data_IF_962789970062
#
_entry.id   IF_962789970062
#
_cell.length_a   1.000
_cell.length_b   1.000
_cell.length_c   1.000
_cell.angle_alpha   90.00
_cell.angle_beta   90.00
_cell.angle_gamma   90.00
#
_symmetry.space_group_name_H-M   'P 1'
#
loop_
_entity.id
_entity.type
_entity.pdbx_description
1 polymer ?
#
# COMPACT_ATOMS: atom_id res chain seq x y z
N UNK A 1 -1.78 7.23 14.00
CA UNK A 1 -2.70 6.66 12.91
C UNK A 1 -2.21 7.91 11.04
N UNK A 2 -1.86 7.04 10.38
CA UNK A 2 -1.37 7.43 8.83
C UNK A 2 -2.50 8.42 8.13
N UNK A 3 -2.36 9.09 7.31
CA UNK A 3 -2.94 10.25 6.42
C UNK A 3 -3.63 9.09 5.40
N UNK A 4 -4.70 10.20 4.60
CA UNK A 4 -5.38 9.39 3.29
C UNK A 4 -5.36 10.34 2.40
N UNK A 5 -4.73 10.06 0.98
CA UNK A 5 -4.90 10.82 0.16
C UNK A 5 -6.71 10.06 -0.93
N UNK A 6 -7.24 11.31 -1.27
CA UNK A 6 -8.41 11.19 -2.07
C UNK A 6 -8.44 11.48 -3.44
N UNK A 7 -8.15 10.84 -5.05
CA UNK A 7 -8.27 11.51 -5.88
C UNK A 7 -9.62 11.81 -6.76
N UNK A 8 -10.07 12.89 -7.03
CA UNK A 8 -11.28 13.61 -7.63
C UNK A 8 -11.23 13.99 -8.88
N UNK A 9 -12.20 13.54 -9.98
CA UNK A 9 -12.26 14.47 -10.92
C UNK A 9 -12.34 15.56 -10.96
N UNK A 10 -12.01 16.50 -11.84
CA UNK A 10 -12.85 17.90 -12.33
C UNK A 10 -12.93 18.30 -13.85
N UNK A 11 -13.53 19.55 -14.31
CA UNK A 11 -13.39 19.66 -15.62
C UNK A 11 -12.17 20.06 -15.98
N UNK A 12 -10.92 20.80 -15.04
CA UNK A 12 -9.86 21.59 -15.52
C UNK A 12 -8.75 20.75 -14.53
N UNK A 13 -8.91 19.69 -14.31
CA UNK A 13 -7.90 18.42 -13.79
C UNK A 13 -8.35 18.18 -12.66
N UNK A 14 -7.74 17.58 -11.54
CA UNK A 14 -7.56 16.56 -9.79
C UNK A 14 -7.49 17.42 -9.08
N UNK A 15 -8.95 17.26 -8.12
CA UNK A 15 -8.33 17.57 -6.73
C UNK A 15 -7.97 16.20 -5.99
N UNK A 16 -7.06 16.63 -4.93
CA UNK A 16 -6.47 15.72 -3.85
C UNK A 16 -7.04 16.33 -2.52
N UNK A 17 -7.51 15.22 -1.92
CA UNK A 17 -8.30 15.61 -0.73
C UNK A 17 -6.96 15.04 0.16
N UNK A 18 -6.59 15.64 0.97
CA UNK A 18 -5.34 14.94 1.80
C UNK A 18 -6.35 14.99 3.30
N UNK A 19 -5.97 13.82 3.70
CA UNK A 19 -6.53 14.20 5.28
C UNK A 19 -5.83 13.45 6.05
N UNK A 20 -5.43 14.60 6.63
CA UNK A 20 -4.16 14.87 8.06
C UNK A 20 -4.58 13.72 9.08
N UNK A 21 -3.24 13.11 9.70
CA UNK A 21 -3.57 12.46 11.09
C UNK A 21 -4.05 12.66 12.25
N UNK A 22 -4.06 12.56 13.49
CA UNK A 22 -5.15 12.83 14.82
C UNK A 22 -3.68 13.59 15.25
N UNK A 23 -2.65 13.28 14.77
CA UNK A 23 -1.53 14.32 15.75
C UNK A 23 -0.22 14.60 14.36
N UNK A 24 0.26 15.96 14.00
CA UNK A 24 0.73 16.54 13.23
C UNK A 24 2.39 16.81 13.82
N UNK A 25 3.49 16.21 14.08
CA UNK A 25 4.65 16.51 14.66
C UNK A 25 5.51 17.07 13.90
N UNK A 26 5.30 16.77 12.24
CA UNK A 26 6.68 17.16 11.41
C UNK A 26 5.85 17.33 9.90
N UNK A 27 6.33 17.00 8.87
CA UNK A 27 5.96 17.52 7.62
C UNK A 27 4.34 16.42 6.93
N UNK A 28 3.35 16.99 6.66
CA UNK A 28 2.25 16.57 6.92
C UNK A 28 2.44 15.44 5.12
N UNK A 29 1.95 14.08 5.25
CA UNK A 29 2.23 12.98 4.71
C UNK A 29 1.01 12.79 3.24
N UNK A 30 1.97 12.74 2.04
CA UNK A 30 0.72 12.74 1.20
C UNK A 30 0.54 14.03 0.47
N UNK A 31 1.20 15.40 0.50
CA UNK A 31 1.26 16.13 -0.41
C UNK A 31 1.84 15.78 -1.95
N UNK A 32 1.38 15.95 -2.82
CA UNK A 32 1.90 16.27 -3.95
C UNK A 32 3.65 16.38 -4.37
N UNK A 33 4.31 16.05 -3.59
CA UNK A 33 5.89 16.33 -3.99
C UNK A 33 6.69 15.85 -5.21
N UNK A 34 7.48 16.22 -5.83
CA UNK A 34 8.08 15.81 -6.79
C UNK A 34 7.38 15.28 -7.99
N UNK A 35 6.61 16.38 -8.60
CA UNK A 35 5.88 16.32 -9.63
C UNK A 35 6.30 17.09 -10.42
N UNK A 36 7.35 16.84 -11.61
CA UNK A 36 7.56 17.81 -12.44
C UNK A 36 7.09 17.30 -13.38
N UNK A 37 6.71 18.45 -14.27
CA UNK A 37 5.90 18.88 -15.49
C UNK A 37 4.58 18.42 -15.83
N UNK A 38 3.90 19.74 -16.96
CA UNK A 38 2.81 20.20 -17.32
C UNK A 38 1.79 18.92 -17.37
N UNK A 39 2.22 17.76 -17.38
CA UNK A 39 0.99 17.06 -17.40
C UNK A 39 0.06 16.32 -15.88
N UNK A 40 0.77 17.10 -15.31
CA UNK A 40 0.74 16.72 -14.15
C UNK A 40 -0.88 17.19 -13.54
N UNK A 41 -1.89 16.18 -13.29
CA UNK A 41 -3.12 17.00 -13.78
C UNK A 41 -3.93 17.70 -12.32
N UNK A 42 -2.92 17.71 -11.07
CA UNK A 42 -3.74 17.84 -9.77
C UNK A 42 -3.40 19.74 -9.76
N UNK A 43 -4.84 20.16 -10.16
CA UNK A 43 -4.96 21.44 -10.25
C UNK A 43 -5.61 22.16 -8.98
N UNK A 44 -5.65 21.76 -7.69
CA UNK A 44 -6.65 21.72 -6.35
C UNK A 44 -5.73 20.37 -5.47
N UNK A 45 -5.89 20.99 -3.95
CA UNK A 45 -4.95 19.84 -3.30
C UNK A 45 -6.16 20.89 -1.60
N UNK A 46 -7.17 20.05 -0.83
CA UNK A 46 -7.89 20.47 -0.34
C UNK A 46 -7.09 19.48 1.27
N UNK A 47 -6.54 20.12 2.44
CA UNK A 47 -6.03 19.66 3.42
C UNK A 47 -7.13 19.64 4.38
N UNK A 48 -7.64 17.93 4.98
CA UNK A 48 -8.84 18.21 5.66
C UNK A 48 -7.73 17.65 7.08
N UNK A 49 -8.27 18.82 7.77
CA UNK A 49 -7.88 18.98 9.32
C UNK A 49 -8.81 18.88 10.35
N UNK A 50 -10.01 18.25 10.05
CA UNK A 50 -11.35 18.06 11.12
C UNK A 50 -10.85 17.19 12.16
N UNK A 51 -9.92 15.98 11.67
CA UNK A 51 -9.46 15.44 13.19
C UNK A 51 -8.22 15.26 13.64
N UNK A 52 -7.44 16.58 13.16
CA UNK A 52 -6.22 16.65 13.73
C UNK A 52 -6.55 17.54 15.29
N UNK A 53 -6.16 16.98 16.46
CA UNK A 53 -5.91 17.34 17.48
C UNK A 53 -4.83 18.57 18.33
N UNK A 54 -3.91 17.42 17.54
CA UNK A 54 -2.47 18.31 18.13
C UNK A 54 -1.43 18.68 16.60
N UNK A 55 -1.12 19.69 16.50
CA UNK A 55 -0.18 20.24 15.53
C UNK A 55 0.82 21.15 15.89
N UNK A 56 1.86 20.55 15.52
CA UNK A 56 3.74 21.22 16.13
C UNK A 56 3.91 22.67 15.47
N UNK A 57 4.88 23.09 16.15
CA UNK A 57 5.02 24.66 15.30
C UNK A 57 6.06 24.26 14.26
N UNK A 58 6.47 22.79 13.94
CA UNK A 58 7.42 22.48 12.70
C UNK A 58 6.46 21.89 11.37
N UNK A 59 5.21 21.05 12.01
CA UNK A 59 4.35 20.84 10.86
C UNK A 59 3.67 22.09 10.68
N UNK A 60 2.97 22.77 11.31
CA UNK A 60 2.41 24.18 10.86
C UNK A 60 3.50 25.04 9.82
N UNK A 61 4.39 25.16 10.22
CA UNK A 61 5.29 25.82 9.29
C UNK A 61 6.13 25.21 7.94
N UNK A 62 5.79 23.83 7.87
CA UNK A 62 6.35 22.74 6.55
C UNK A 62 4.91 22.85 5.85
N UNK A 63 3.56 22.80 6.67
CA UNK A 63 2.67 22.76 5.88
C UNK A 63 1.97 24.54 4.91
N UNK A 64 2.50 25.09 5.83
CA UNK A 64 2.35 26.78 5.25
C UNK A 64 3.58 26.73 3.96
N UNK A 65 4.31 26.64 4.11
CA UNK A 65 5.34 26.46 3.08
C UNK A 65 4.96 25.56 2.25
N UNK A 66 4.78 24.71 2.11
CA UNK A 66 4.50 23.99 1.12
C UNK A 66 2.83 24.12 0.15
N UNK A 67 1.98 25.25 1.40
CA UNK A 67 0.90 25.78 0.57
C UNK A 67 1.55 26.35 -0.31
N UNK A 68 2.32 27.91 0.01
CA UNK A 68 3.27 28.58 -0.60
C UNK A 68 4.02 28.23 -1.94
N UNK A 69 4.53 27.18 -2.39
CA UNK A 69 4.73 26.24 -2.97
C UNK A 69 4.02 25.75 -3.96
N UNK A 70 3.17 25.23 -3.50
CA UNK A 70 2.03 24.88 -4.48
C UNK A 70 1.01 26.04 -5.26
N UNK A 71 0.78 26.99 -4.24
CA UNK A 71 -0.13 28.45 -5.26
C UNK A 71 1.19 28.77 -6.13
N UNK A 72 2.56 29.05 -5.89
CA UNK A 72 3.37 29.62 -6.86
C UNK A 72 3.17 28.63 -7.82
N UNK A 73 2.97 27.21 -8.19
CA UNK A 73 2.93 26.83 -9.00
C UNK A 73 1.26 26.68 -9.45
N UNK A 74 0.31 27.74 -9.75
CA UNK A 74 -0.88 27.64 -10.07
C UNK A 74 -1.83 26.69 -9.37
N UNK A 75 -1.52 26.15 -8.27
CA UNK A 75 -2.81 25.43 -7.55
C UNK A 75 -3.81 26.12 -6.47
N UNK A 76 -4.47 25.82 -6.65
CA UNK A 76 -5.53 26.20 -5.37
C UNK A 76 -5.54 25.30 -4.37
N UNK A 77 -5.38 25.83 -3.26
CA UNK A 77 -5.07 25.25 -1.65
C UNK A 77 -6.28 25.61 -0.93
N UNK A 78 -6.99 24.69 -0.14
CA UNK A 78 -8.16 24.79 1.01
C UNK A 78 -7.48 24.09 2.27
N UNK A 79 -8.04 24.46 3.38
CA UNK A 79 -7.71 24.23 4.37
C UNK A 79 -9.05 23.90 5.26
N UNK A 80 -9.35 22.80 5.31
CA UNK A 80 -10.82 22.28 5.90
C UNK A 80 -10.88 21.77 7.44
N UNK A 81 -11.88 21.98 8.15
CA UNK A 81 -11.78 21.64 9.53
C UNK A 81 -11.11 22.23 10.45
N UNK A 82 -10.49 23.10 9.77
CA UNK A 82 -9.67 23.96 10.93
C UNK A 82 -10.01 24.75 12.42
N UNK A 83 -9.98 23.76 13.34
CA UNK A 83 -9.98 24.21 15.06
C UNK A 83 -9.67 25.77 15.43
N UNK A 84 -10.23 26.66 15.80
CA UNK A 84 -9.57 27.71 16.90
C UNK A 84 -8.18 27.88 16.94
N UNK A 85 -7.92 26.59 17.97
CA UNK A 85 -6.67 26.59 17.92
C UNK A 85 -5.58 25.78 17.08
N UNK A 86 -6.08 25.34 16.18
CA UNK A 86 -5.13 25.07 14.98
C UNK A 86 -5.11 26.15 13.94
N UNK A 87 -5.90 26.96 13.71
CA UNK A 87 -6.28 28.21 13.02
C UNK A 87 -5.00 29.13 13.32
N UNK A 88 -4.89 29.42 14.95
CA UNK A 88 -4.06 30.13 15.48
C UNK A 88 -2.52 30.28 15.52
N UNK A 89 -2.43 28.36 15.80
CA UNK A 89 -1.17 27.93 15.15
C UNK A 89 -0.51 28.25 13.55
N UNK A 90 -1.64 27.70 12.70
CA UNK A 90 -1.54 28.22 11.06
C UNK A 90 -0.76 29.70 11.07
N UNK A 91 -1.60 30.73 12.00
CA UNK A 91 -1.37 32.30 11.26
C UNK A 91 -0.44 32.71 11.94
N UNK A 92 0.43 31.74 13.25
CA UNK A 92 1.41 32.35 13.29
C UNK A 92 2.70 31.58 13.13
N UNK A 93 2.58 30.46 12.08
CA UNK A 93 3.36 29.97 11.66
C UNK A 93 3.75 30.57 10.69
N UNK A 94 2.45 31.64 9.31
CA UNK A 94 2.45 31.83 8.37
C UNK A 94 3.37 33.34 8.20
N UNK A 95 4.30 33.07 7.67
CA UNK A 95 5.20 34.26 7.46
C UNK A 95 5.00 34.88 5.95
N UNK A 96 4.26 35.00 5.45
CA UNK A 96 3.74 35.53 4.43
C UNK A 96 2.79 35.90 3.60
N UNK A 97 1.71 35.81 5.18
CA UNK A 97 0.37 36.81 5.13
C UNK A 97 -0.66 35.95 4.37
N UNK A 98 -0.10 34.72 3.85
CA UNK A 98 -1.24 33.81 3.10
C UNK A 98 -2.55 33.70 3.53
N UNK A 99 -2.66 33.45 4.52
CA UNK A 99 -3.78 33.49 5.78
C UNK A 99 -4.64 34.57 6.21
N UNK A 100 -3.68 35.82 5.59
CA UNK A 100 -4.55 36.95 6.25
C UNK A 100 -5.84 37.15 6.25
N UNK A 101 -6.10 38.12 7.23
CA UNK A 101 -8.14 38.18 7.98
C UNK A 101 -8.30 38.43 6.51
N UNK A 102 -9.91 37.53 6.57
CA UNK A 102 -10.75 37.68 5.45
C UNK A 102 -10.64 36.20 4.24
N UNK A 103 -9.83 36.06 4.00
CA UNK A 103 -9.46 34.87 2.81
C UNK A 103 -10.42 33.43 3.39
N UNK A 104 -12.19 33.52 3.06
CA UNK A 104 -12.44 32.65 2.85
C UNK A 104 -12.24 31.32 1.72
N UNK A 105 -11.33 32.29 0.87
CA UNK A 105 -11.13 31.31 0.00
C UNK A 105 -10.19 29.70 0.49
N UNK A 106 -9.25 30.00 1.50
CA UNK A 106 -8.74 29.14 1.64
C UNK A 106 -8.91 28.35 2.90
N UNK A 107 -9.59 28.84 3.76
CA UNK A 107 -10.12 28.31 5.35
C UNK A 107 -11.28 28.26 5.46
N UNK A 108 -11.78 26.73 5.02
CA UNK A 108 -12.66 26.29 5.12
C UNK A 108 -13.61 25.78 6.62
N UNK A 109 -15.23 26.23 6.88
CA UNK A 109 -15.27 25.68 8.33
C UNK A 109 -15.55 24.12 8.53
N UNK A 110 -15.43 23.28 6.81
CA UNK A 110 -15.59 21.90 7.21
C UNK A 110 -15.70 21.30 5.58
N UNK A 111 -15.19 20.08 5.64
CA UNK A 111 -15.10 19.35 4.45
C UNK A 111 -16.07 19.40 3.38
N UNK A 112 -17.23 19.50 3.63
CA UNK A 112 -18.01 19.81 3.07
C UNK A 112 -18.43 21.11 2.43
N UNK A 113 -17.82 22.25 3.26
CA UNK A 113 -17.69 23.27 2.51
C UNK A 113 -16.42 23.75 1.70
N UNK A 114 -15.37 23.13 1.78
CA UNK A 114 -14.25 23.02 0.84
C UNK A 114 -14.95 22.28 0.25
N UNK A 115 -15.10 21.29 -0.09
CA UNK A 115 -15.68 20.47 -1.29
C UNK A 115 -16.42 21.22 -2.13
N UNK A 116 -17.92 21.75 -1.30
CA UNK A 116 -18.83 23.16 -2.39
C UNK A 116 -18.37 23.81 -3.02
N UNK A 117 -16.99 24.39 -2.49
CA UNK A 117 -16.37 25.60 -2.50
C UNK A 117 -15.46 25.03 -4.01
N UNK A 118 -14.78 24.02 -4.11
CA UNK A 118 -14.09 23.18 -4.98
C UNK A 118 -15.16 23.02 -5.93
N UNK A 119 -16.31 22.47 -5.87
CA UNK A 119 -17.45 21.81 -6.60
C UNK A 119 -17.62 21.96 -7.87
N UNK A 120 -17.65 23.74 -8.24
CA UNK A 120 -17.41 24.52 -9.20
C UNK A 120 -16.81 24.04 -10.39
N UNK A 121 -15.67 23.45 -10.11
CA UNK A 121 -14.53 22.99 -11.19
C UNK A 121 -14.08 21.55 -10.87
N UNK A 122 -15.05 20.74 -9.90
CA UNK A 122 -14.51 19.59 -10.19
C UNK A 122 -16.16 18.59 -9.59
N UNK A 123 -16.24 17.74 -10.84
CA UNK A 123 -18.07 17.37 -10.55
C UNK A 123 -17.89 16.30 -9.33
N UNK A 124 -17.15 15.41 -9.63
CA UNK A 124 -16.89 14.32 -8.18
C UNK A 124 -16.86 14.65 -6.87
N UNK A 125 -16.56 16.00 -6.92
CA UNK A 125 -16.60 16.80 -5.30
C UNK A 125 -17.55 16.96 -4.87
N UNK A 126 -18.74 17.22 -6.01
CA UNK A 126 -20.47 17.36 -5.72
C UNK A 126 -21.16 15.78 -4.76
N UNK A 127 -20.86 14.98 -5.42
CA UNK A 127 -21.12 13.59 -5.32
C UNK A 127 -20.49 13.19 -3.83
N UNK A 128 -19.13 13.66 -3.46
CA UNK A 128 -18.35 12.85 -2.38
C UNK A 128 -18.86 14.19 -1.33
N UNK A 129 -19.12 15.12 -1.56
CA UNK A 129 -20.03 16.51 -0.59
C UNK A 129 -21.43 15.74 -0.26
N UNK A 130 -21.76 15.00 -1.05
CA UNK A 130 -23.29 14.92 -0.69
C UNK A 130 -23.27 13.55 -0.03
N UNK A 131 -22.08 12.60 -0.21
CA UNK A 131 -22.16 11.59 0.72
C UNK A 131 -21.66 11.63 2.18
N UNK A 132 -21.12 12.57 2.29
CA UNK A 132 -20.17 13.36 3.70
C UNK A 132 -21.38 14.06 4.10
N UNK A 133 -22.45 14.76 3.89
CA UNK A 133 -23.19 15.77 4.02
C UNK A 133 -24.71 14.91 4.66
N UNK A 134 -24.96 13.72 4.69
CA UNK A 134 -26.02 12.81 5.58
C UNK A 134 -26.04 12.87 7.01
N UNK A 135 -26.93 13.12 7.47
CA UNK A 135 -27.34 13.72 8.80
C UNK A 135 -27.08 12.27 9.69
N UNK A 136 -26.12 12.25 10.05
CA UNK A 136 -26.25 10.96 11.67
C UNK A 136 -25.41 12.00 13.05
N UNK A 137 -26.49 13.41 13.22
CA UNK A 137 -26.24 13.92 14.45
C UNK A 137 -26.42 12.53 15.48
N UNK A 138 -25.17 11.93 15.75
CA UNK A 138 -25.70 11.08 16.74
C UNK A 138 -24.25 10.50 17.41
N UNK A 139 -24.42 10.60 18.42
CA UNK A 139 -22.88 9.87 19.37
C UNK A 139 -22.59 8.70 19.32
N UNK A 140 -21.67 8.25 18.94
CA UNK A 140 -21.36 6.65 18.64
C UNK A 140 -21.87 6.08 19.94
N UNK A 141 -22.56 5.70 20.10
CA UNK A 141 -23.30 4.18 21.30
C UNK A 141 -22.64 3.02 20.84
N UNK A 142 -21.58 2.70 21.20
CA UNK A 142 -21.34 1.32 20.41
C UNK A 142 -22.15 0.43 21.24
N UNK A 143 -23.11 -0.21 20.52
CA UNK A 143 -23.79 -1.20 21.18
C UNK A 143 -23.51 -2.30 20.36
N UNK A 144 -22.72 -3.36 21.58
CA UNK A 144 -23.04 -4.90 20.80
C UNK A 144 -23.95 -5.15 20.00
N UNK A 145 -23.71 -5.78 19.27
CA UNK A 145 -24.85 -6.39 18.60
C UNK A 145 -24.37 -7.95 18.64
N UNK A 146 -25.26 -8.96 19.07
CA UNK A 146 -24.54 -10.37 18.69
C UNK A 146 -25.24 -10.91 17.59
N UNK A 147 -24.33 -11.69 16.66
CA UNK A 147 -24.58 -12.05 15.01
C UNK A 147 -25.32 -12.99 15.33
N UNK A 148 -27.03 -13.00 15.70
CA UNK A 148 -27.56 -13.86 14.61
C UNK A 148 -28.40 -13.69 13.70
N UNK A 149 -28.52 -14.54 12.63
CA UNK A 149 -29.21 -14.73 11.31
C UNK A 149 -28.37 -14.74 10.39
N UNK A 150 -28.44 -16.15 9.95
CA UNK A 150 -28.45 -16.93 8.46
C UNK A 150 -27.86 -16.65 7.08
N UNK A 151 -27.63 -17.78 6.43
CA UNK A 151 -27.01 -17.08 4.61
C UNK A 151 -28.01 -16.66 4.36
N UNK A 152 -27.87 -15.36 3.42
CA UNK A 152 -28.71 -15.07 2.77
C UNK A 152 -27.59 -15.53 1.26
N UNK A 153 -28.22 -16.40 0.72
CA UNK A 153 -27.73 -16.81 -0.79
C UNK A 153 -27.91 -15.46 -1.88
N UNK A 154 -26.86 -14.68 -2.37
CA UNK A 154 -27.47 -13.73 -3.29
C UNK A 154 -26.53 -14.46 -4.69
N UNK A 155 -27.29 -16.02 -5.10
CA UNK A 155 -27.77 -15.98 -6.34
C UNK A 155 -27.68 -14.79 -7.62
N UNK A 156 -26.76 -14.89 -7.82
CA UNK A 156 -26.86 -13.72 -9.12
C UNK A 156 -25.55 -14.31 -9.71
N UNK A 157 -25.21 -14.89 -10.99
CA UNK A 157 -24.34 -15.34 -11.79
C UNK A 157 -24.09 -14.37 -12.79
N UNK A 158 -22.63 -14.60 -13.27
CA UNK A 158 -22.05 -13.52 -14.20
C UNK A 158 -20.26 -13.64 -14.39
N UNK A 159 -20.26 -15.07 -14.80
CA UNK A 159 -18.73 -15.12 -15.41
C UNK A 159 -17.38 -14.68 -14.43
N UNK A 160 -16.81 -15.78 -13.86
CA UNK A 160 -15.86 -15.91 -13.68
C UNK A 160 -14.69 -16.20 -15.18
N UNK A 161 -13.98 -15.23 -15.52
CA UNK A 161 -13.03 -16.13 -17.03
C UNK A 161 -12.49 -16.73 -16.17
N UNK A 162 -12.49 -17.98 -16.33
CA UNK A 162 -11.76 -18.95 -16.03
C UNK A 162 -10.06 -18.84 -16.97
N UNK A 163 -9.07 -18.21 -15.92
CA UNK A 163 -7.77 -17.70 -15.67
C UNK A 163 -6.95 -19.21 -16.80
N UNK A 164 -6.72 -18.97 -18.15
CA UNK A 164 -6.05 -19.60 -19.38
C UNK A 164 -4.73 -20.62 -18.90
N UNK A 165 -4.49 -21.63 -18.65
CA UNK A 165 -3.28 -22.48 -18.23
C UNK A 165 -2.13 -21.83 -18.81
N UNK A 166 -1.99 -20.74 -19.92
CA UNK A 166 -1.25 -20.30 -21.02
C UNK A 166 -0.60 -19.05 -20.33
N UNK A 167 -1.39 -18.25 -19.80
CA UNK A 167 -1.27 -17.06 -18.85
C UNK A 167 -0.88 -16.85 -18.28
N UNK A 168 -1.27 -18.01 -17.07
CA UNK A 168 -0.91 -18.37 -15.51
C UNK A 168 1.02 -18.74 -15.72
N UNK A 169 1.18 -19.63 -16.80
CA UNK A 169 2.47 -20.35 -16.88
C UNK A 169 3.54 -19.15 -17.38
N UNK A 170 3.10 -17.94 -18.34
CA UNK A 170 3.53 -16.76 -18.33
C UNK A 170 4.14 -15.96 -17.41
N UNK A 171 2.96 -15.94 -16.71
CA UNK A 171 3.36 -14.96 -15.13
C UNK A 171 4.10 -15.58 -14.65
N UNK A 172 3.92 -17.08 -14.11
CA UNK A 172 5.14 -18.14 -13.77
C UNK A 172 6.10 -17.94 -13.41
N UNK A 173 6.61 -17.79 -15.36
CA UNK A 173 7.83 -18.01 -15.67
C UNK A 173 8.40 -16.16 -15.63
N UNK A 174 7.46 -14.72 -15.84
CA UNK A 174 8.07 -13.88 -15.61
C UNK A 174 8.78 -13.88 -14.16
N UNK A 175 8.26 -14.33 -12.81
CA UNK A 175 8.39 -13.79 -11.63
C UNK A 175 9.54 -14.87 -11.73
N UNK A 176 9.79 -16.56 -12.33
CA UNK A 176 10.85 -17.48 -11.93
C UNK A 176 12.34 -16.10 -12.33
N UNK A 177 12.22 -15.75 -14.19
CA UNK A 177 13.22 -14.78 -14.44
C UNK A 177 13.98 -13.64 -13.49
N UNK A 178 12.58 -13.18 -13.14
CA UNK A 178 12.87 -12.11 -12.18
C UNK A 178 13.70 -12.31 -10.86
N UNK A 179 13.29 -13.74 -10.36
CA UNK A 179 13.70 -14.27 -8.97
C UNK A 179 15.34 -14.99 -9.43
N UNK A 180 15.53 -14.79 -11.01
CA UNK A 180 16.77 -15.95 -10.77
C UNK A 180 17.76 -15.22 -10.39
N UNK A 181 18.32 -13.91 -10.46
CA UNK A 181 19.74 -13.11 -10.29
C UNK A 181 19.57 -12.99 -9.06
N UNK A 182 18.57 -12.97 -7.60
CA UNK A 182 18.67 -13.01 -6.51
C UNK A 182 18.89 -14.52 -6.15
N UNK A 183 18.54 -15.31 -6.71
CA UNK A 183 18.53 -16.90 -6.57
C UNK A 183 20.64 -17.32 -6.45
N UNK A 184 20.78 -16.83 -7.99
CA UNK A 184 22.16 -16.86 -7.87
C UNK A 184 23.16 -16.52 -6.91
N UNK A 185 22.42 -14.89 -6.79
CA UNK A 185 22.99 -14.16 -5.95
C UNK A 185 23.62 -15.04 -4.55
N UNK A 186 22.33 -15.45 -3.89
CA UNK A 186 22.52 -16.40 -2.98
C UNK A 186 22.88 -17.13 -2.63
N UNK A 187 22.92 -18.60 -3.88
CA UNK A 187 23.87 -19.27 -4.16
C UNK A 187 25.37 -19.73 -3.93
N UNK A 188 25.90 -18.31 -4.91
CA UNK A 188 27.28 -17.64 -4.35
C UNK A 188 27.57 -17.35 -3.14
N UNK A 189 27.07 -16.63 -2.57
CA UNK A 189 27.19 -16.48 -1.02
C UNK A 189 27.22 -17.45 -0.09
N UNK A 190 26.00 -18.76 -0.20
CA UNK A 190 26.29 -20.05 0.28
C UNK A 190 27.66 -20.85 -0.02
N UNK A 191 27.70 -20.85 -1.58
CA UNK A 191 28.86 -21.43 -2.03
C UNK A 191 30.41 -20.72 -1.32
N UNK A 192 30.30 -19.94 -1.31
CA UNK A 192 31.74 -19.19 -0.95
C UNK A 192 31.60 -19.44 0.77
N UNK A 193 30.58 -19.33 1.23
CA UNK A 193 30.44 -18.81 2.66
C UNK A 193 30.77 -20.61 3.56
N UNK A 194 30.31 -21.53 2.95
CA UNK A 194 30.45 -22.90 3.08
C UNK A 194 31.33 -23.98 2.37
N UNK A 195 32.43 -23.21 1.56
CA UNK A 195 32.97 -23.83 0.38
C UNK A 195 32.38 -25.04 -0.22
N UNK A 196 30.95 -24.84 -0.63
CA UNK A 196 29.84 -25.80 -1.53
C UNK A 196 30.12 -25.04 -2.97
N UNK A 197 30.35 -26.47 -4.01
CA UNK A 197 29.99 -26.13 -5.22
C UNK A 197 28.22 -25.01 -5.46
N UNK A 198 28.31 -24.50 -6.77
CA UNK A 198 27.29 -23.88 -6.99
C UNK A 198 25.44 -24.85 -7.21
N UNK A 199 26.05 -26.48 -7.42
CA UNK A 199 24.73 -26.99 -7.61
C UNK A 199 24.30 -27.55 -6.14
N UNK A 200 25.53 -27.76 -5.38
CA UNK A 200 25.09 -28.08 -3.89
C UNK A 200 24.65 -26.94 -3.04
N UNK A 201 25.13 -25.85 -2.91
CA UNK A 201 24.25 -24.16 -2.89
C UNK A 201 23.17 -24.01 -3.46
N UNK A 202 22.39 -24.15 -4.34
CA UNK A 202 21.81 -23.73 -4.83
C UNK A 202 20.19 -25.30 -4.36
N UNK A 203 20.70 -26.88 -4.07
CA UNK A 203 19.90 -27.85 -3.74
C UNK A 203 19.29 -27.78 -2.26
N UNK A 204 20.79 -26.75 -1.56
CA UNK A 204 20.44 -26.86 -0.16
C UNK A 204 19.41 -25.66 0.46
N UNK A 205 19.75 -24.32 -0.75
CA UNK A 205 18.38 -23.55 -1.09
C UNK A 205 17.41 -23.99 -1.03
N UNK A 206 17.21 -24.66 -1.91
CA UNK A 206 15.86 -25.49 -2.51
C UNK A 206 14.93 -25.68 -1.19
N UNK A 207 15.99 -27.19 -0.70
CA UNK A 207 15.58 -27.78 0.00
C UNK A 207 15.30 -26.98 1.22
N UNK A 208 15.86 -26.17 1.83
CA UNK A 208 15.84 -25.55 3.18
C UNK A 208 14.15 -24.62 2.69
N UNK A 209 14.36 -24.02 1.76
CA UNK A 209 12.76 -23.28 1.08
C UNK A 209 11.62 -24.33 1.38
N UNK A 210 11.71 -25.28 0.66
CA UNK A 210 10.52 -26.42 1.13
C UNK A 210 10.45 -26.70 2.45
N UNK A 211 11.44 -27.24 3.14
CA UNK A 211 11.48 -27.72 4.67
C UNK A 211 10.55 -26.49 5.44
N UNK A 212 11.04 -25.32 5.37
CA UNK A 212 10.14 -23.97 5.87
C UNK A 212 8.73 -23.50 5.37
N UNK A 213 8.78 -24.42 4.20
CA UNK A 213 7.02 -23.67 3.54
C UNK A 213 7.23 -22.26 3.02
N UNK A 214 8.52 -22.06 2.61
CA UNK A 214 8.74 -20.56 2.03
C UNK A 214 9.43 -20.52 0.68
N UNK A 215 9.10 -19.59 0.01
CA UNK A 215 9.34 -19.22 -1.48
C UNK A 215 10.83 -18.92 -1.57
N UNK A 216 11.46 -19.64 -2.09
CA UNK A 216 12.83 -19.84 -2.27
C UNK A 216 13.82 -18.52 -2.62
N UNK A 217 12.54 -17.77 -3.78
CA UNK A 217 13.41 -15.86 -3.55
C UNK A 217 13.78 -15.46 -2.66
N UNK A 218 12.14 -15.87 -1.51
CA UNK A 218 12.56 -15.13 -0.24
C UNK A 218 13.55 -15.34 0.80
N UNK A 219 13.64 -16.61 0.47
CA UNK A 219 15.13 -17.15 1.19
C UNK A 219 16.42 -16.93 0.94
N UNK A 220 16.63 -16.87 -0.53
CA UNK A 220 17.55 -16.32 -1.35
C UNK A 220 17.66 -14.69 -0.27
N UNK A 221 16.58 -13.90 -1.04
CA UNK A 221 16.94 -12.49 -0.55
C UNK A 221 17.48 -12.20 0.76
N UNK A 222 16.68 -13.11 1.68
CA UNK A 222 16.81 -13.30 3.35
C UNK A 222 18.62 -13.59 3.55
N UNK A 223 19.32 -14.31 2.48
CA UNK A 223 20.62 -14.61 2.49
C UNK A 223 21.69 -13.87 2.33
N UNK A 224 20.60 -12.83 1.16
CA UNK A 224 22.13 -11.68 0.86
C UNK A 224 21.60 -10.51 1.74
N UNK A 225 20.70 -10.49 2.13
CA UNK A 225 20.43 -9.17 3.14
C UNK A 225 20.82 -8.98 4.57
N UNK A 226 20.46 -10.46 5.17
CA UNK A 226 20.84 -10.81 7.10
C UNK A 226 22.62 -10.71 6.91
N UNK A 227 23.50 -10.52 8.07
CA UNK A 227 24.34 -10.18 8.37
C UNK A 227 24.53 -11.93 8.63
N UNK A 228 25.98 -12.12 8.14
CA UNK A 228 26.56 -13.57 8.01
C UNK A 228 26.80 -13.99 9.19
N UNK A 229 26.67 -15.71 9.90
CA UNK A 229 27.09 -15.84 10.97
C UNK A 229 28.52 -15.17 11.13
N UNK A 230 29.22 -15.67 12.40
CA UNK A 230 30.59 -15.59 12.93
C UNK A 230 31.44 -16.53 11.70
N UNK A 231 32.33 -16.40 11.98
CA UNK A 231 33.26 -17.19 11.24
C UNK A 231 33.46 -18.39 12.66
N UNK A 232 33.29 -19.66 11.50
CA UNK A 232 33.47 -21.21 12.44
C UNK A 232 31.82 -21.36 13.74
N UNK A 233 31.60 -20.01 13.79
CA UNK A 233 30.58 -20.15 14.91
C UNK A 233 29.43 -21.31 14.84
N UNK A 234 28.95 -22.06 15.46
CA UNK A 234 27.95 -22.99 15.54
C UNK A 234 26.22 -22.79 15.28
N UNK A 235 26.20 -21.41 15.57
CA UNK A 235 25.20 -20.51 15.29
C UNK A 235 24.91 -19.39 14.55
N UNK A 236 23.78 -19.14 14.16
CA UNK A 236 23.92 -17.78 12.84
C UNK A 236 23.21 -16.45 14.25
N UNK A 237 22.19 -17.24 14.70
CA UNK A 237 21.71 -15.89 15.83
C UNK A 237 22.13 -16.28 17.30
N UNK A 238 23.07 -16.45 17.49
CA UNK A 238 23.01 -16.74 18.98
C UNK A 238 22.41 -15.74 19.81
N UNK A 239 21.63 -16.66 21.30
CA UNK A 239 20.82 -15.82 22.29
C UNK A 239 19.53 -14.97 21.61
N UNK A 240 19.04 -15.48 20.19
CA UNK A 240 17.75 -15.17 19.89
C UNK A 240 16.69 -15.35 20.70
N UNK A 241 15.55 -14.68 21.09
CA UNK A 241 14.65 -15.15 21.67
C UNK A 241 13.46 -14.88 20.71
N UNK A 242 12.38 -15.99 20.70
CA UNK A 242 11.16 -16.45 19.96
C UNK A 242 9.83 -15.75 20.39
N UNK A 243 9.61 -15.05 20.15
CA UNK A 243 8.17 -14.20 20.27
C UNK A 243 6.95 -15.06 19.67
N UNK A 244 5.97 -15.53 20.70
CA UNK A 244 4.92 -15.94 20.18
C UNK A 244 4.24 -14.93 18.62
N UNK A 245 3.56 -15.73 17.70
CA UNK A 245 2.97 -15.04 16.16
C UNK A 245 1.73 -13.99 17.27
N UNK A 246 1.98 -13.09 16.70
CA UNK A 246 0.97 -12.64 16.88
C UNK A 246 -0.79 -12.70 16.75
N UNK A 247 -1.81 -12.50 17.08
CA UNK A 247 -2.94 -12.81 16.44
C UNK A 247 -3.46 -11.45 15.32
N UNK A 248 -4.47 -12.48 14.64
CA UNK A 248 -4.83 -12.09 13.28
C UNK A 248 -6.10 -12.95 13.39
N UNK A 249 -7.03 -11.25 13.62
CA UNK A 249 -8.89 -11.63 13.79
C UNK A 249 -9.48 -12.18 12.54
N UNK A 250 -8.53 -12.06 10.85
CA UNK A 250 -9.63 -12.38 9.78
C UNK A 250 -9.14 -14.06 9.54
N UNK A 251 -7.52 -14.05 10.39
CA UNK A 251 -7.67 -15.54 9.84
C UNK A 251 -8.11 -17.04 10.65
N UNK A 252 -9.17 -17.51 10.28
CA UNK A 252 -10.03 -18.49 10.83
C UNK A 252 -9.30 -19.84 10.38
N UNK A 253 -9.54 -21.13 11.10
CA UNK A 253 -9.33 -22.24 11.27
C UNK A 253 -7.96 -22.28 10.69
N UNK A 254 -6.80 -21.95 10.97
CA UNK A 254 -5.36 -22.19 11.00
C UNK A 254 -4.65 -21.57 11.89
N UNK A 255 -3.68 -22.62 12.61
CA UNK A 255 -2.54 -21.92 13.54
C UNK A 255 -1.59 -20.62 12.62
N UNK A 256 -1.82 -19.55 13.57
CA UNK A 256 -1.32 -18.45 12.90
C UNK A 256 0.27 -18.84 12.86
N UNK A 257 1.11 -19.48 13.53
CA UNK A 257 2.67 -19.94 13.80
C UNK A 257 2.54 -20.77 12.40
N UNK A 258 1.34 -21.47 11.77
CA UNK A 258 2.12 -22.17 10.53
C UNK A 258 1.36 -21.77 8.78
N UNK A 259 1.10 -20.41 9.36
CA UNK A 259 0.70 -19.99 7.79
C UNK A 259 1.84 -19.48 7.18
N UNK A 260 1.82 -19.24 5.80
CA UNK A 260 2.48 -18.52 4.91
C UNK A 260 2.08 -17.05 4.59
N UNK A 261 3.04 -16.34 4.31
CA UNK A 261 2.61 -15.06 3.50
C UNK A 261 1.21 -15.19 2.78
N UNK A 262 1.33 -15.55 1.59
CA UNK A 262 0.47 -15.27 0.28
C UNK A 262 -0.75 -16.36 1.37
N UNK A 263 -1.03 -17.06 2.34
CA UNK A 263 -2.19 -17.46 2.87
C UNK A 263 -2.81 -16.29 3.72
N UNK A 264 -2.00 -15.49 4.64
CA UNK A 264 -2.28 -14.41 5.56
C UNK A 264 -2.74 -13.42 4.40
N UNK A 265 -2.42 -13.04 3.48
CA UNK A 265 -2.48 -12.16 2.33
C UNK A 265 -4.12 -12.40 1.54
N UNK A 266 -3.85 -13.60 1.26
CA UNK A 266 -5.46 -13.75 1.03
C UNK A 266 -6.34 -13.84 2.20
N UNK A 267 -5.99 -14.16 3.19
CA UNK A 267 -7.00 -14.25 4.54
C UNK A 267 -7.19 -12.64 4.13
N UNK A 268 -6.14 -11.64 4.55
CA UNK A 268 -6.19 -10.31 4.86
C UNK A 268 -7.38 -9.57 3.86
N UNK A 269 -7.23 -9.87 2.36
CA UNK A 269 -7.74 -9.54 0.90
C UNK A 269 -9.36 -10.03 1.04
N UNK A 270 -9.52 -10.80 1.61
CA UNK A 270 -11.23 -11.82 1.93
C UNK A 270 -11.85 -10.56 2.73
N UNK A 271 -11.24 -10.26 4.26
CA UNK A 271 -11.64 -9.56 5.09
C UNK A 271 -11.43 -7.68 4.55
N UNK A 272 -10.62 -7.39 4.12
CA UNK A 272 -10.85 -5.68 3.77
C UNK A 272 -11.65 -5.68 2.63
N UNK A 273 -11.98 -7.12 1.66
CA UNK A 273 -13.10 -6.68 0.73
C UNK A 273 -14.27 -6.71 1.22
N UNK A 274 -14.60 -7.34 2.39
CA UNK A 274 -16.01 -7.49 2.94
C UNK A 274 -16.04 -6.36 4.07
N UNK A 275 -15.33 -5.27 4.25
CA UNK A 275 -15.46 -4.63 5.34
C UNK A 275 -15.75 -3.04 4.28
N UNK A 276 -14.64 -3.43 3.08
CA UNK A 276 -15.02 -2.04 2.16
C UNK A 276 -16.34 -2.31 1.40
N UNK A 277 -17.00 -3.44 0.95
CA UNK A 277 -17.86 -3.70 0.22
C UNK A 277 -17.21 -3.57 -0.88
N UNK A 278 -16.38 -4.02 -1.26
CA UNK A 278 -15.76 -4.15 -2.96
C UNK A 278 -15.59 -5.30 -3.80
N UNK A 279 -15.66 -4.73 -4.65
CA UNK A 279 -16.13 -5.83 -5.89
C UNK A 279 -15.11 -6.75 -6.59
N UNK A 280 -13.85 -6.42 -6.13
CA UNK A 280 -12.50 -6.99 -6.63
C UNK A 280 -11.53 -6.54 -5.64
N UNK A 281 -10.33 -7.47 -6.07
CA UNK A 281 -9.16 -7.06 -5.36
C UNK A 281 -7.74 -7.66 -5.24
N UNK A 282 -6.93 -7.02 -5.03
CA UNK A 282 -5.42 -7.90 -4.83
C UNK A 282 -4.68 -8.01 -3.48
N UNK A 283 -3.96 -8.61 -2.74
CA UNK A 283 -2.79 -7.74 -1.75
C UNK A 283 -1.22 -8.47 -1.97
N UNK A 284 -0.42 -7.39 -2.28
CA UNK A 284 0.84 -7.69 -2.82
C UNK A 284 1.76 -7.55 -1.68
N UNK A 285 2.73 -8.28 -1.81
CA UNK A 285 3.94 -8.54 -0.76
C UNK A 285 4.80 -7.61 -1.33
N UNK A 286 5.52 -6.78 -0.39
CA UNK A 286 6.74 -5.83 -0.74
C UNK A 286 8.33 -6.80 -0.44
N UNK A 287 9.37 -6.59 -1.44
CA UNK A 287 10.16 -7.21 -1.87
C UNK A 287 10.97 -6.67 -0.55
N UNK A 288 11.60 -7.64 0.66
CA UNK A 288 12.95 -6.88 1.21
C UNK A 288 14.49 -6.26 0.59
N UNK A 289 14.36 -6.60 -0.33
CA UNK A 289 15.40 -6.08 -1.14
C UNK A 289 15.54 -4.95 -1.93
N UNK A 290 14.00 -4.55 -2.71
CA UNK A 290 14.42 -3.81 -3.81
C UNK A 290 12.97 -2.65 -3.20
N UNK A 291 11.48 -3.59 -2.59
CA UNK A 291 10.60 -2.55 -2.00
C UNK A 291 9.54 -3.05 -3.02
N UNK A 292 9.75 -3.78 -4.25
CA UNK A 292 8.64 -4.18 -5.34
C UNK A 292 7.74 -4.71 -4.75
N UNK A 293 6.71 -3.96 -5.23
CA UNK A 293 5.71 -5.12 -4.84
C UNK A 293 4.72 -6.05 -5.58
N UNK A 294 4.37 -6.93 -5.72
CA UNK A 294 4.07 -8.38 -5.94
C UNK A 294 3.08 -8.95 -5.71
N UNK A 295 2.02 -9.14 -6.41
CA UNK A 295 0.60 -9.92 -6.32
C UNK A 295 0.83 -11.43 -5.77
N UNK A 296 0.59 -10.85 -4.33
CA UNK A 296 -0.03 -12.68 -3.70
C UNK A 296 -0.99 -13.74 -3.72
N UNK A 297 -2.13 -12.93 -3.64
CA UNK A 297 -3.12 -12.94 -3.82
C UNK A 297 -4.17 -12.08 -4.51
N UNK A 298 -5.44 -12.85 -4.70
CA UNK A 298 -6.15 -11.33 -5.66
C UNK A 298 -7.54 -12.42 -6.02
N UNK A 299 -8.48 -11.38 -5.78
CA UNK A 299 -10.20 -11.74 -6.33
C UNK A 299 -10.76 -11.11 -7.28
N UNK A 300 -11.25 -11.76 -8.18
CA UNK A 300 -12.18 -10.81 -9.29
C UNK A 300 -11.43 -10.25 -10.11
N UNK A 301 -10.15 -9.84 -10.42
CA UNK A 301 -9.27 -9.49 -11.55
C UNK A 301 -9.41 -10.35 -12.63
N UNK A 302 -9.21 -9.75 -14.13
CA UNK A 302 -8.92 -10.64 -15.35
C UNK A 302 -7.63 -11.13 -15.07
N UNK A 303 -6.98 -11.65 -16.23
CA UNK A 303 -6.03 -12.44 -16.82
C UNK A 303 -4.93 -10.62 -16.84
N UNK A 304 -5.30 -10.07 -17.90
CA UNK A 304 -5.09 -8.97 -18.28
C UNK A 304 -4.52 -8.12 -17.29
N UNK A 305 -5.33 -7.88 -16.23
CA UNK A 305 -5.32 -7.19 -15.21
C UNK A 305 -3.92 -8.37 -14.50
N UNK A 306 -3.91 -9.26 -14.11
CA UNK A 306 -2.62 -10.05 -13.45
C UNK A 306 -1.56 -9.65 -14.09
N UNK A 307 -1.62 -9.57 -15.62
CA UNK A 307 -0.44 -9.35 -16.85
C UNK A 307 -0.04 -8.13 -16.19
N UNK A 308 -0.96 -7.10 -16.73
CA UNK A 308 -0.10 -5.63 -15.74
C UNK A 308 0.38 -5.52 -14.96
N UNK A 309 -0.71 -5.55 -13.81
CA UNK A 309 0.29 -5.29 -12.14
C UNK A 309 0.60 -6.20 -11.22
N UNK A 310 1.15 -7.78 -12.15
CA UNK A 310 1.27 -8.56 -11.40
C UNK A 310 2.78 -7.90 -10.47
N UNK A 311 3.46 -7.12 -11.03
CA UNK A 311 4.58 -6.38 -10.24
C UNK A 311 4.30 -4.48 -10.55
N UNK A 312 4.97 -4.09 -9.35
CA UNK A 312 4.88 -2.76 -9.00
C UNK A 312 5.89 -2.58 -8.66
N UNK A 313 7.21 -1.12 -9.13
CA UNK A 313 7.94 -1.25 -8.48
C UNK A 313 7.70 -0.29 -7.51
N UNK A 314 8.87 -0.50 -6.38
CA UNK A 314 9.18 0.30 -5.41
C UNK A 314 9.62 1.52 -5.29
N UNK A 315 9.21 2.08 -4.39
CA UNK A 315 9.72 3.68 -4.07
C UNK A 315 11.67 3.83 -3.87
N UNK A 316 12.05 4.40 -4.56
CA UNK A 316 13.43 4.63 -4.84
C UNK A 316 13.91 3.95 -6.13
N UNK A 317 13.23 3.40 -6.88
CA UNK A 317 13.67 2.81 -7.73
C UNK A 317 13.71 3.78 -9.17
N UNK A 318 14.26 4.38 -9.82
CA UNK A 318 14.26 5.43 -10.70
C UNK A 318 13.13 5.00 -11.80
N UNK A 319 12.18 6.26 -12.08
CA UNK A 319 11.90 6.01 -13.71
C UNK A 319 13.04 6.16 -14.82
N UNK A 320 12.71 5.47 -15.55
CA UNK A 320 13.73 5.85 -17.02
C UNK A 320 12.82 6.34 -17.84
N UNK A 321 13.41 7.62 -18.42
CA UNK A 321 13.58 8.33 -19.73
C UNK A 321 11.61 7.59 -20.94
N UNK A 322 10.62 8.01 -20.89
CA UNK A 322 10.19 8.14 -22.07
C UNK A 322 10.61 7.23 -23.35
N UNK A 323 12.06 7.78 -23.58
CA UNK A 323 12.93 7.18 -24.70
C UNK A 323 13.40 5.90 -24.58
N UNK A 324 12.13 4.66 -25.07
CA UNK A 324 12.69 3.29 -25.07
C UNK A 324 13.53 2.36 -25.17
N UNK A 325 14.31 2.48 -23.96
CA UNK A 325 15.32 1.08 -23.75
C UNK A 325 14.46 -0.11 -23.58
N UNK A 326 13.55 -0.97 -24.31
CA UNK A 326 12.91 -2.09 -24.21
C UNK A 326 13.76 -3.53 -24.00
N UNK A 327 15.18 -3.52 -23.93
CA UNK A 327 15.94 -5.15 -23.86
C UNK A 327 16.11 -5.75 -22.38
N UNK A 328 15.78 -4.07 -21.26
CA UNK A 328 15.78 -5.21 -19.83
C UNK A 328 14.54 -5.98 -19.25
N UNK A 329 13.82 -6.47 -20.17
CA UNK A 329 12.51 -6.71 -20.28
C UNK A 329 11.82 -6.24 -18.34
N UNK A 330 12.13 -5.02 -17.64
CA UNK A 330 11.37 -4.33 -16.72
C UNK A 330 10.38 -3.72 -17.70
N UNK A 331 9.22 -3.60 -17.20
CA UNK A 331 8.04 -2.64 -17.14
C UNK A 331 8.36 -1.34 -17.16
N UNK A 332 7.59 -0.62 -17.52
CA UNK A 332 7.74 0.76 -17.05
C UNK A 332 7.33 1.05 -15.89
N UNK A 333 7.70 2.50 -15.21
CA UNK A 333 7.05 2.60 -13.13
C UNK A 333 5.63 2.57 -13.73
N UNK A 334 4.95 1.59 -12.86
CA UNK A 334 3.36 1.32 -12.58
C UNK A 334 3.24 2.73 -11.94
N UNK A 335 2.18 3.33 -12.41
CA UNK A 335 1.83 4.30 -12.06
C UNK A 335 0.70 3.82 -11.75
N UNK A 336 0.06 3.69 -10.50
CA UNK A 336 -0.84 3.32 -10.20
C UNK A 336 -0.89 3.84 -8.33
N UNK A 337 -2.27 3.55 -8.12
CA UNK A 337 -2.75 3.89 -6.85
C UNK A 337 -1.67 3.11 -5.59
N UNK A 338 -1.48 1.62 -5.87
CA UNK A 338 -0.53 1.00 -5.02
C UNK A 338 0.92 1.69 -4.83
N UNK A 339 1.47 1.93 -5.94
CA UNK A 339 2.63 2.87 -5.68
C UNK A 339 2.95 4.33 -5.71
N UNK A 340 1.43 4.96 -5.54
CA UNK A 340 1.74 6.34 -5.25
C UNK A 340 1.42 5.91 -3.55
N UNK A 341 0.97 4.59 -2.88
CA UNK A 341 0.34 4.48 -1.32
C UNK A 341 1.97 4.05 -0.36
N UNK A 342 2.34 2.82 -1.62
CA UNK A 342 3.85 2.83 -1.31
C UNK A 342 4.94 3.73 -1.03
N UNK A 343 4.68 4.84 -2.00
CA UNK A 343 5.99 5.61 -1.73
C UNK A 343 5.60 6.90 -1.04
N UNK A 344 4.18 6.87 -0.62
CA UNK A 344 4.12 8.03 0.88
C UNK A 344 3.61 7.39 1.64
N UNK A 345 3.45 5.84 2.14
CA UNK A 345 2.84 5.09 3.37
C UNK A 345 1.90 5.73 3.71
N UNK A 346 1.07 6.43 2.85
CA UNK A 346 -0.60 6.80 2.79
C UNK A 346 -1.64 5.99 2.56
N UNK A 347 -2.76 5.88 2.82
CA UNK A 347 -3.80 5.23 1.96
C UNK A 347 -4.55 5.80 0.42
N UNK A 348 -4.65 5.54 -0.19
CA UNK A 348 -4.69 6.34 -1.16
C UNK A 348 -6.09 5.53 -2.07
N UNK A 349 -7.30 6.35 -2.63
CA UNK A 349 -8.12 6.53 -2.94
C UNK A 349 -8.27 6.99 -4.24
N UNK A 350 -8.66 6.29 -5.34
CA UNK A 350 -9.12 6.98 -7.11
C UNK A 350 -10.78 6.66 -6.75
N UNK A 351 -11.62 8.13 -7.57
CA UNK A 351 -12.63 7.37 -7.24
C UNK A 351 -13.17 7.38 -9.34
N UNK A 352 -12.34 7.82 -10.19
CA UNK A 352 -12.11 7.59 -11.61
C UNK A 352 -11.22 7.59 -11.92
N UNK A 353 -11.01 5.81 -11.68
CA UNK A 353 -9.58 4.93 -11.88
C UNK A 353 -9.42 5.11 -14.09
N UNK A 354 -10.11 5.17 -14.73
CA UNK A 354 -10.15 4.70 -16.17
C UNK A 354 -9.62 6.08 -16.78
N UNK A 355 -9.63 7.42 -16.13
CA UNK A 355 -9.47 8.40 -16.85
C UNK A 355 -8.41 9.27 -15.76
N UNK A 356 -7.99 8.82 -14.59
CA UNK A 356 -6.97 9.02 -13.71
C UNK A 356 -5.43 9.29 -14.25
N UNK A 357 -5.25 10.38 -14.24
CA UNK A 357 -3.49 10.44 -15.15
C UNK A 357 -2.24 10.04 -13.77
N UNK A 358 -3.02 9.59 -12.79
CA UNK A 358 -1.97 8.66 -12.32
C UNK A 358 -1.68 7.05 -13.12
N UNK A 359 -2.32 7.12 -13.96
CA UNK A 359 -2.56 5.55 -14.73
C UNK A 359 -2.07 6.06 -16.00
N UNK A 360 -1.17 5.25 -16.43
CA UNK A 360 -0.90 5.83 -17.99
C UNK A 360 -1.81 4.83 -19.21
N UNK A 361 -1.78 5.25 -19.95
CA UNK A 361 -2.85 5.22 -21.40
C UNK A 361 -2.81 3.60 -20.88
N UNK A 362 -1.97 2.48 -21.00
CA UNK A 362 -2.28 1.38 -20.80
C UNK A 362 -2.97 0.55 -19.55
N UNK A 363 -2.45 1.06 -18.46
CA UNK A 363 -2.96 0.93 -17.36
C UNK A 363 -4.44 1.42 -17.20
N UNK A 364 -4.78 2.23 -17.58
CA UNK A 364 -6.17 2.99 -17.88
C UNK A 364 -6.97 1.91 -18.77
N UNK A 365 -6.99 1.22 -19.43
CA UNK A 365 -7.46 0.26 -20.46
C UNK A 365 -7.51 -0.57 -19.94
N UNK A 366 -6.57 -1.32 -18.95
CA UNK A 366 -6.74 -2.32 -18.45
C UNK A 366 -7.88 -2.10 -16.97
N UNK A 367 -7.42 -1.41 -16.23
CA UNK A 367 -8.54 -0.95 -15.35
C UNK A 367 -9.83 -0.92 -15.74
N UNK A 368 -10.30 -0.25 -17.03
CA UNK A 368 -11.28 -0.19 -17.84
C UNK A 368 -12.27 -1.60 -18.16
N UNK A 369 -11.48 -2.74 -18.69
CA UNK A 369 -11.46 -3.57 -19.27
C UNK A 369 -11.89 -4.38 -18.01
N UNK A 370 -11.19 -4.52 -17.02
CA UNK A 370 -11.30 -5.61 -15.81
C UNK A 370 -12.62 -4.59 -14.80
N UNK A 371 -12.94 -3.50 -15.25
CA UNK A 371 -14.85 -3.24 -14.67
C UNK A 371 -13.97 -2.13 -13.51
N UNK A 372 -12.99 -2.08 -13.07
CA UNK A 372 -12.37 -1.11 -11.95
C UNK A 372 -12.52 0.42 -12.42
N UNK A 373 -13.56 0.78 -12.22
CA UNK A 373 -13.81 2.15 -12.00
C UNK A 373 -13.38 3.15 -10.53
N UNK A 374 -13.12 2.32 -9.76
CA UNK A 374 -12.86 3.10 -8.70
C UNK A 374 -11.69 1.83 -7.60
N UNK A 375 -10.57 2.49 -6.97
CA UNK A 375 -10.06 1.50 -6.03
C UNK A 375 -9.25 2.70 -4.69
N UNK A 376 -8.86 1.26 -4.13
CA UNK A 376 -8.58 2.32 -2.41
C UNK A 376 -7.72 0.77 -2.18
N UNK A 377 -6.04 1.61 -2.03
CA UNK A 377 -5.00 1.47 -1.76
C UNK A 377 -4.35 1.35 -0.10
N UNK A 378 -4.43 0.16 0.27
CA UNK A 378 -3.81 0.31 2.10
C UNK A 378 -2.69 0.11 1.75
N UNK A 379 -1.81 0.89 2.63
CA UNK A 379 -0.43 -0.26 2.96
C UNK A 379 -0.67 -0.73 4.04
N UNK A 380 0.44 -2.34 3.88
CA UNK A 380 0.55 -3.06 5.26
C UNK A 380 1.92 -2.33 5.64
N UNK A 381 2.28 -1.93 6.94
CA UNK A 381 2.97 -1.61 6.81
C UNK A 381 3.05 -1.09 8.68
N UNK A 382 4.23 -1.09 8.96
CA UNK A 382 5.23 -1.18 10.70
C UNK A 382 4.29 0.31 10.97
N UNK A 383 4.62 0.32 12.49
CA UNK A 383 4.18 1.77 13.19
C UNK A 383 5.24 2.65 12.47
N UNK A 384 6.66 1.96 12.27
CA UNK A 384 8.00 2.78 12.12
C UNK A 384 7.64 3.36 10.58
N UNK A 385 7.06 3.18 9.81
CA UNK A 385 6.88 3.49 8.60
C UNK A 385 6.92 1.84 7.68
N UNK A 386 7.93 1.41 7.55
CA UNK A 386 8.20 0.05 6.95
C UNK A 386 7.04 -0.68 6.28
N UNK A 387 7.03 -0.81 5.26
CA UNK A 387 6.32 -1.08 3.91
C UNK A 387 6.59 -2.62 4.09
N UNK A 388 5.63 -3.50 4.33
CA UNK A 388 5.78 -4.69 4.01
C UNK A 388 4.74 -5.45 3.08
N UNK A 389 3.94 -4.44 2.92
CA UNK A 389 2.66 -4.80 1.51
C UNK A 389 1.51 -4.38 1.05
N UNK A 390 0.83 -4.43 0.68
CA UNK A 390 -0.27 -3.34 0.09
C UNK A 390 -1.50 -4.50 0.18
N UNK A 391 -2.63 -3.64 0.27
CA UNK A 391 -4.03 -4.51 0.35
C UNK A 391 -4.66 -3.34 -1.18
N UNK A 392 -5.08 -3.47 -2.32
CA UNK A 392 -6.02 -2.30 -2.85
C UNK A 392 -7.69 -3.26 -3.19
N UNK A 393 -8.58 -2.36 -3.30
CA UNK A 393 -9.85 -2.48 -3.10
C UNK A 393 -10.21 -2.39 -4.61
N UNK A 394 -11.30 -2.78 -5.21
CA UNK A 394 -11.59 -2.22 -6.31
C UNK A 394 -13.29 -2.34 -6.70
N UNK A 395 -13.82 -0.88 -7.01
CA UNK A 395 -15.09 -1.22 -7.30
C UNK A 395 -15.08 -0.71 -8.52
N UNK A 396 -16.71 -1.79 -8.83
CA UNK A 396 -17.16 -1.43 -10.19
C UNK A 396 -18.10 -0.31 -10.06
N UNK A 397 -18.24 0.42 -9.46
CA UNK A 397 -19.23 1.54 -9.41
C UNK A 397 -18.67 2.79 -8.09
N UNK A 398 -19.06 3.79 -9.13
CA UNK A 398 -17.92 4.97 -7.74
C UNK A 398 -18.86 4.92 -6.55
N UNK A 399 -20.26 5.22 -6.52
CA UNK A 399 -20.83 5.16 -5.81
C UNK A 399 -20.77 4.49 -4.28
N UNK A 400 -19.99 3.06 -4.36
CA UNK A 400 -19.44 2.01 -3.76
C UNK A 400 -18.14 2.68 -2.54
N UNK A 401 -17.03 3.32 -3.45
CA UNK A 401 -15.83 4.18 -2.67
C UNK A 401 -16.31 4.77 -1.95
N UNK A 402 -17.37 5.94 -1.99
CA UNK A 402 -17.78 6.76 -1.19
C UNK A 402 -18.29 6.65 -0.19
N UNK A 403 -18.92 5.34 0.32
CA UNK A 403 -19.70 4.83 1.64
C UNK A 403 -18.52 4.10 2.58
N UNK A 404 -17.38 3.88 1.81
CA UNK A 404 -15.68 3.53 2.32
C UNK A 404 -15.60 4.77 2.90
N UNK A 405 -14.99 6.18 1.96
CA UNK A 405 -14.82 7.33 2.58
C UNK A 405 -15.37 8.07 3.61
N UNK A 406 -16.11 7.87 3.53
CA UNK A 406 -17.11 8.26 4.85
C UNK A 406 -16.91 8.35 6.40
N UNK A 407 -16.78 9.52 6.93
CA UNK A 407 -16.04 9.33 8.55
C UNK A 407 -15.86 8.71 9.43
N UNK A 408 -14.76 7.69 9.25
CA UNK A 408 -14.52 6.66 10.18
C UNK A 408 -13.98 5.02 9.72
N UNK A 409 -14.85 5.10 8.12
CA UNK A 409 -14.49 3.31 7.58
C UNK A 409 -13.19 3.26 7.31
N UNK A 410 -12.31 4.31 6.76
CA UNK A 410 -10.99 4.00 5.79
C UNK A 410 -10.29 3.30 7.27
N UNK A 411 -10.21 4.10 8.45
CA UNK A 411 -9.68 3.45 9.33
C UNK A 411 -10.08 2.06 10.23
N UNK A 412 -10.89 1.59 9.23
CA UNK A 412 -11.85 -0.25 9.47
C UNK A 412 -10.56 -1.27 9.22
N UNK A 413 -10.05 -0.37 7.95
CA UNK A 413 -9.42 -1.00 7.02
C UNK A 413 -7.74 -1.08 7.58
N UNK A 414 -7.06 -0.22 8.57
CA UNK A 414 -6.09 0.42 9.06
C UNK A 414 -5.59 -1.09 10.08
N UNK A 415 -7.11 -1.54 10.97
CA UNK A 415 -6.78 -2.76 12.08
C UNK A 415 -5.95 -3.83 11.35
N UNK A 416 -6.55 -4.31 10.48
CA UNK A 416 -6.44 -6.00 9.54
C UNK A 416 -5.31 -5.63 9.15
N UNK A 417 -4.64 -4.64 8.02
CA UNK A 417 -3.87 -4.52 7.69
C UNK A 417 -2.83 -4.31 8.83
N UNK A 418 -2.24 -3.64 9.90
CA UNK A 418 -1.95 -3.69 10.93
C UNK A 418 -1.47 -4.57 11.52
N UNK A 419 -2.83 -5.94 11.86
CA UNK A 419 -1.95 -7.52 12.37
C UNK A 419 -1.73 -7.72 10.90
N UNK A 420 -1.33 -7.99 10.21
CA UNK A 420 -0.83 -8.73 9.10
C UNK A 420 0.51 -8.03 9.01
N UNK A 421 0.69 -6.65 9.65
CA UNK A 421 2.01 -6.14 9.01
C UNK A 421 2.80 -6.67 10.43
N UNK A 422 2.20 -6.79 11.41
CA UNK A 422 2.78 -7.33 12.85
C UNK A 422 3.22 -8.74 12.86
N UNK A 423 2.50 -9.98 11.80
CA UNK A 423 2.60 -11.07 11.45
C UNK A 423 3.32 -10.67 10.40
N UNK A 424 3.43 -10.11 9.34
CA UNK A 424 4.55 -10.40 8.30
C UNK A 424 5.98 -10.18 9.29
N UNK A 425 6.06 -9.09 10.07
CA UNK A 425 7.66 -8.40 10.57
C UNK A 425 7.57 -9.81 11.45
N UNK A 426 7.22 -10.40 12.31
CA UNK A 426 7.01 -12.28 12.89
C UNK A 426 7.55 -12.95 12.47
N UNK A 427 6.98 -13.13 10.92
CA UNK A 427 7.81 -14.06 10.47
C UNK A 427 8.85 -14.01 9.51
N UNK A 428 9.16 -12.58 9.48
CA UNK A 428 10.81 -12.42 8.98
C UNK A 428 11.96 -12.66 10.04
N UNK A 429 11.43 -11.93 11.33
CA UNK A 429 12.30 -12.13 12.72
C UNK A 429 11.91 -13.82 13.47
N UNK A 430 11.27 -14.43 12.73
CA UNK A 430 11.00 -16.08 13.78
C UNK A 430 11.23 -16.94 12.85
N UNK A 431 10.01 -17.25 11.67
CA UNK A 431 10.49 -18.05 10.53
C UNK A 431 11.52 -17.94 9.64
N UNK A 432 11.56 -17.16 8.96
CA UNK A 432 13.20 -16.65 7.92
C UNK A 432 14.09 -17.13 8.91
N UNK A 433 14.31 -16.27 9.84
CA UNK A 433 15.43 -16.58 10.89
C UNK A 433 15.97 -18.04 11.70
N UNK A 434 14.69 -18.86 11.46
CA UNK A 434 14.71 -20.33 11.51
C UNK A 434 15.15 -21.03 10.20
N UNK A 435 14.80 -20.66 9.20
CA UNK A 435 15.03 -21.24 7.89
C UNK A 435 16.43 -21.04 7.40
N UNK A 436 17.27 -19.58 8.00
CA UNK A 436 18.78 -19.64 8.11
C UNK A 436 19.42 -20.45 8.76
N UNK A 437 19.08 -20.46 10.03
CA UNK A 437 19.51 -21.21 10.87
C UNK A 437 19.52 -22.90 10.89
N UNK A 438 18.41 -23.45 10.24
CA UNK A 438 18.72 -24.47 9.68
C UNK A 438 19.71 -24.81 8.66
N UNK A 439 19.62 -23.66 7.17
CA UNK A 439 20.75 -23.41 6.03
C UNK A 439 21.98 -23.57 6.70
N UNK A 440 22.26 -22.85 7.49
CA UNK A 440 23.75 -22.67 8.50
C UNK A 440 24.07 -24.38 9.08
N UNK A 441 23.40 -24.88 9.97
CA UNK A 441 23.16 -26.16 10.34
C UNK A 441 23.67 -27.30 9.46
N UNK A 442 22.87 -26.93 8.30
CA UNK A 442 23.51 -28.24 6.74
C UNK A 442 24.32 -27.72 6.42
N UNK A 443 24.80 -26.84 5.97
CA UNK A 443 25.34 -26.58 5.44
C UNK A 443 27.24 -26.60 5.75
N UNK A 444 26.80 -26.75 7.02
CA UNK A 444 28.55 -27.23 8.40
C UNK A 444 28.18 -28.62 7.82
N UNK A 445 27.17 -28.73 7.87
CA UNK A 445 27.08 -30.70 7.95
C UNK A 445 27.78 -31.47 7.12
N UNK A 446 27.65 -30.45 5.12
CA UNK A 446 27.86 -31.00 4.31
C UNK A 446 29.71 -30.61 4.26
N UNK A 447 29.92 -29.51 4.82
CA UNK A 447 31.48 -29.32 4.52
C UNK A 447 32.29 -30.26 5.60
N UNK A 448 31.52 -30.80 6.74
CA UNK A 448 32.56 -31.49 7.56
C UNK A 448 32.02 -33.06 6.68
N UNK A 449 31.29 -33.03 6.11
CA UNK A 449 31.35 -34.59 5.50
C UNK A 449 32.25 -34.95 3.90
N UNK A 450 32.72 -33.46 2.93
CA UNK A 450 33.93 -33.89 2.45
C UNK A 450 35.20 -33.67 3.15
#
# INVERSE_FOLDING_TARGET
MRGNIVRLRGGAGWLWLVRAGEALNGPVSGWPEGMRDEDDACRGVLLDLSRTNLLSAAAAGSTIERMVVLRQQGRRVWLAGVGPGIERVLRRADRDDLLATGRQDILQPSVEAALAAAASAYADATDLAHAMARPDGGHAKATLVEVGGGPRTCAGAGAGREETRSGREMRDGRRKARGRPVVALAGGVVGSRYGLDGDAALELLVATSQRHNMKLRALAASVAMVVPPQPGGAQWFPGRSRRPAPALSFLEGRPVAKANPSEVLAALLRSVLEVAWADMGNAQLADPMTGDLWIEAQRGHSEEFLDYFDYVAGPGHASKDPAGDTDSGAPAVDRSSSHLAAARGVQVAVLDVPHDALYDAPGQAVMRDSGSVACHSVPIALPTGELLGMVTCHYRHPAAISRVLVAGRTYALDHPAGQAAAWLDWYRRTIVLDALEDLHTRARALRAGD
#
